data_IF_270077141554
#
_entry.id   IF_270077141554
#
_cell.length_a   1.000
_cell.length_b   1.000
_cell.length_c   1.000
_cell.angle_alpha   90.00
_cell.angle_beta   90.00
_cell.angle_gamma   90.00
#
_symmetry.space_group_name_H-M   'P 1'
#
loop_
_entity.id
_entity.type
_entity.pdbx_description
1 polymer ?
#
# COMPACT_ATOMS: atom_id res chain seq x y z
N UNK A 1 14.66 1.46 -1.99
CA UNK A 1 14.39 1.77 -0.12
C UNK A 1 12.53 3.05 -0.44
N UNK A 2 11.66 2.81 -0.30
CA UNK A 2 10.65 3.27 -0.51
C UNK A 2 9.43 2.76 -0.54
N UNK A 3 9.07 1.56 0.68
CA UNK A 3 8.11 0.86 0.57
C UNK A 3 6.79 2.15 1.51
N UNK A 4 6.02 2.67 0.87
CA UNK A 4 4.95 3.50 1.52
C UNK A 4 4.01 2.47 2.15
N UNK A 5 3.61 2.37 3.36
CA UNK A 5 3.20 2.08 3.84
C UNK A 5 1.92 2.43 3.92
N UNK A 6 0.71 1.95 3.27
CA UNK A 6 -0.84 2.11 3.18
C UNK A 6 -1.01 1.86 4.50
N UNK A 7 -1.24 2.79 5.09
CA UNK A 7 -1.58 3.28 6.52
C UNK A 7 -3.05 2.92 6.56
N UNK A 8 -4.13 1.88 6.28
CA UNK A 8 -5.02 1.77 6.57
C UNK A 8 -5.57 1.72 7.71
N UNK A 9 -5.59 2.87 8.60
CA UNK A 9 -6.51 3.33 9.84
C UNK A 9 -8.10 3.02 9.86
N UNK A 10 -7.67 1.61 10.31
CA UNK A 10 -9.16 0.54 10.80
C UNK A 10 -9.49 2.03 12.13
N UNK A 11 -10.49 2.77 11.95
CA UNK A 11 -11.44 3.42 12.96
C UNK A 11 -12.56 2.42 13.35
N UNK A 12 -11.76 1.13 14.18
CA UNK A 12 -12.82 0.47 14.95
C UNK A 12 -13.21 1.78 16.21
N UNK A 13 -14.35 2.68 15.99
CA UNK A 13 -14.81 3.14 16.93
C UNK A 13 -15.87 1.82 17.84
N UNK A 14 -15.00 1.47 17.85
CA UNK A 14 -15.75 0.52 19.00
C UNK A 14 -15.87 1.59 20.50
N UNK A 15 -16.78 2.44 20.62
CA UNK A 15 -17.15 3.36 21.84
C UNK A 15 -17.70 2.16 22.57
N UNK A 16 -17.66 1.28 22.82
CA UNK A 16 -18.16 0.29 24.50
C UNK A 16 -17.74 1.16 25.51
N UNK A 17 -18.66 2.31 25.57
CA UNK A 17 -18.80 3.23 26.94
C UNK A 17 -20.15 2.43 27.25
N UNK A 18 -20.49 1.37 27.44
CA UNK A 18 -21.81 0.73 28.33
C UNK A 18 -21.67 1.18 29.65
N UNK A 19 -21.86 2.41 29.51
CA UNK A 19 -22.02 3.15 31.35
C UNK A 19 -22.72 1.83 32.14
N UNK A 20 -22.15 0.84 32.66
CA UNK A 20 -22.56 -0.05 33.36
C UNK A 20 -23.28 0.46 35.12
N UNK A 21 -22.57 2.29 35.31
CA UNK A 21 -22.75 2.89 36.50
C UNK A 21 -23.42 3.63 36.57
N UNK A 22 -25.03 3.87 36.13
CA UNK A 22 -26.06 4.04 36.40
C UNK A 22 -27.13 3.51 36.24
N UNK A 23 -27.00 2.50 37.21
CA UNK A 23 -28.59 1.85 37.99
C UNK A 23 -28.35 2.07 39.22
N UNK A 24 -29.58 3.57 39.52
CA UNK A 24 -30.16 3.70 40.51
C UNK A 24 -30.18 2.37 41.43
N UNK A 25 -29.81 2.07 42.60
CA UNK A 25 -30.33 0.74 43.57
C UNK A 25 -31.71 0.60 43.33
N UNK A 26 -32.07 -0.70 43.36
CA UNK A 26 -33.66 -1.47 42.37
C UNK A 26 -34.70 -0.90 43.95
N UNK A 27 -34.08 -0.54 44.99
CA UNK A 27 -34.41 0.17 46.48
C UNK A 27 -34.69 1.53 46.49
N UNK A 28 -34.21 2.22 45.38
CA UNK A 28 -34.93 3.88 45.39
C UNK A 28 -36.38 4.07 44.44
N UNK A 29 -36.16 3.23 43.24
CA UNK A 29 -37.42 2.95 42.32
C UNK A 29 -38.65 2.03 43.45
N UNK A 30 -38.08 1.38 44.29
CA UNK A 30 -38.97 0.39 45.46
C UNK A 30 -40.00 1.65 46.64
N UNK A 31 -38.35 2.22 46.57
CA UNK A 31 -39.40 3.00 48.04
C UNK A 31 -39.89 4.29 47.26
N UNK A 32 -39.89 4.57 46.17
CA UNK A 32 -40.98 5.88 45.23
C UNK A 32 -42.51 5.48 45.35
N UNK A 33 -42.40 3.65 45.18
CA UNK A 33 -43.70 3.35 44.77
C UNK A 33 -44.20 2.33 45.96
N UNK A 34 -43.29 2.59 47.24
CA UNK A 34 -43.84 2.32 48.10
C UNK A 34 -44.48 3.12 49.30
N UNK A 35 -44.07 4.35 48.99
CA UNK A 35 -44.36 5.31 49.52
C UNK A 35 -45.66 5.89 48.48
N UNK A 36 -46.57 5.14 48.04
CA UNK A 36 -47.86 5.35 47.34
C UNK A 36 -48.52 4.65 47.61
N UNK A 37 -48.32 3.61 48.63
CA UNK A 37 -49.57 2.79 48.85
C UNK A 37 -49.97 2.62 50.23
N UNK A 38 -51.33 3.05 50.47
CA UNK A 38 -52.21 3.50 52.19
C UNK A 38 -51.65 2.19 53.14
N UNK A 39 -51.79 2.16 54.38
CA UNK A 39 -51.43 1.54 55.08
C UNK A 39 -52.45 0.21 55.41
N UNK A 40 -53.39 0.21 54.93
CA UNK A 40 -54.58 -1.31 54.54
C UNK A 40 -53.62 -2.00 53.50
N UNK A 41 -53.05 -1.73 52.12
CA UNK A 41 -52.72 -2.44 51.13
C UNK A 41 -50.73 -2.62 51.94
N UNK A 42 -50.16 -2.28 52.70
CA UNK A 42 -49.50 -2.24 53.06
C UNK A 42 -49.70 -3.81 54.11
N UNK A 43 -50.47 -3.70 54.84
CA UNK A 43 -51.02 -5.04 55.50
C UNK A 43 -50.97 -6.01 54.82
N UNK A 44 -51.76 -5.75 54.02
CA UNK A 44 -52.18 -6.84 53.11
C UNK A 44 -50.74 -7.52 52.12
N UNK A 45 -50.15 -6.73 51.47
CA UNK A 45 -48.72 -7.15 51.21
C UNK A 45 -47.43 -8.48 52.55
N UNK A 46 -48.40 -7.96 53.82
CA UNK A 46 -47.11 -8.58 54.48
C UNK A 46 -48.23 -9.79 54.61
N UNK A 47 -49.33 -9.95 54.53
CA UNK A 47 -50.16 -11.35 54.76
C UNK A 47 -50.29 -12.08 53.71
N UNK A 48 -50.16 -11.52 52.25
CA UNK A 48 -49.57 -12.59 51.25
C UNK A 48 -48.44 -12.48 50.62
N UNK A 49 -47.76 -13.15 50.98
CA UNK A 49 -46.31 -13.35 50.18
C UNK A 49 -46.49 -13.35 48.46
N UNK A 50 -47.46 -14.28 47.61
CA UNK A 50 -47.91 -14.37 46.41
C UNK A 50 -48.41 -12.73 45.76
N UNK A 51 -48.47 -11.88 46.54
CA UNK A 51 -48.96 -10.28 46.05
C UNK A 51 -47.96 -9.70 46.72
N UNK A 52 -46.92 -10.13 47.18
CA UNK A 52 -45.63 -9.36 47.58
C UNK A 52 -44.47 -9.86 45.98
N UNK A 53 -44.35 -10.90 45.99
CA UNK A 53 -43.96 -11.22 44.86
C UNK A 53 -44.68 -10.54 43.33
N UNK A 54 -45.70 -10.33 43.64
CA UNK A 54 -46.34 -9.67 42.23
C UNK A 54 -46.01 -8.34 41.82
N UNK A 55 -46.40 -7.79 43.13
CA UNK A 55 -45.81 -6.45 43.57
C UNK A 55 -43.83 -6.38 43.08
N UNK A 56 -42.99 -6.93 43.20
CA UNK A 56 -41.68 -7.00 43.30
C UNK A 56 -41.56 -7.20 41.94
N UNK A 57 -42.31 -8.27 41.08
CA UNK A 57 -42.39 -8.66 39.54
C UNK A 57 -42.28 -7.03 38.86
N UNK A 58 -43.03 -6.50 39.37
CA UNK A 58 -43.66 -5.49 38.53
C UNK A 58 -42.64 -4.19 38.93
N UNK A 59 -42.79 -3.62 40.07
CA UNK A 59 -40.86 -2.88 40.64
C UNK A 59 -40.41 -3.11 40.04
N UNK A 60 -39.36 -4.27 39.81
CA UNK A 60 -38.04 -4.70 39.60
C UNK A 60 -38.50 -4.11 38.07
N UNK A 61 -38.56 -3.69 37.68
CA UNK A 61 -38.63 -3.18 36.19
C UNK A 61 -38.35 -4.69 35.07
N UNK A 62 -38.31 -5.37 35.85
CA UNK A 62 -38.07 -7.15 35.34
C UNK A 62 -38.48 -7.18 34.06
N UNK A 63 -39.40 -6.97 33.73
CA UNK A 63 -39.86 -7.30 32.27
C UNK A 63 -39.52 -6.04 31.13
N UNK A 64 -39.73 -5.07 31.54
CA UNK A 64 -38.73 -3.86 30.58
C UNK A 64 -37.14 -4.50 30.30
N UNK A 65 -36.81 -4.46 31.53
CA UNK A 65 -34.84 -4.86 31.31
C UNK A 65 -35.18 -6.51 30.88
N UNK A 66 -35.96 -7.09 30.77
CA UNK A 66 -36.34 -8.63 29.93
C UNK A 66 -36.28 -7.88 28.30
N UNK A 67 -37.01 -7.44 28.20
CA UNK A 67 -37.23 -6.77 26.85
C UNK A 67 -36.17 -6.35 26.06
N UNK A 68 -35.71 -5.41 26.32
CA UNK A 68 -34.07 -4.78 26.68
C UNK A 68 -33.15 -6.00 26.20
N UNK A 69 -32.86 -6.78 27.22
CA UNK A 69 -32.11 -7.44 27.01
C UNK A 69 -32.48 -8.67 25.71
N UNK A 70 -33.97 -9.16 25.93
CA UNK A 70 -33.90 -9.82 24.17
C UNK A 70 -33.91 -9.19 23.12
N UNK A 71 -34.01 -8.04 22.92
CA UNK A 71 -33.86 -7.03 22.15
C UNK A 71 -32.32 -6.73 22.26
N UNK A 72 -31.39 -6.94 23.14
CA UNK A 72 -30.02 -7.11 22.32
C UNK A 72 -29.23 -7.80 22.00
N UNK A 73 -30.33 -9.09 22.76
CA UNK A 73 -29.26 -10.54 22.29
C UNK A 73 -29.68 -10.82 21.04
N UNK A 74 -31.07 -10.53 20.12
CA UNK A 74 -31.62 -10.45 18.90
C UNK A 74 -30.81 -9.67 18.11
N UNK A 75 -30.14 -8.71 18.46
CA UNK A 75 -29.19 -7.51 17.88
C UNK A 75 -27.88 -8.19 17.55
N UNK A 76 -27.43 -8.69 18.69
CA UNK A 76 -26.29 -9.29 18.81
C UNK A 76 -26.04 -10.96 18.14
N UNK A 77 -27.12 -10.98 17.89
CA UNK A 77 -27.32 -12.32 17.39
C UNK A 77 -27.07 -12.65 15.52
N UNK A 78 -27.99 -11.32 14.59
CA UNK A 78 -28.43 -11.00 13.62
C UNK A 78 -26.46 -10.44 13.53
N UNK A 79 -25.62 -9.55 14.07
CA UNK A 79 -24.80 -9.09 13.82
C UNK A 79 -23.70 -10.00 13.88
N UNK A 80 -23.08 -11.57 14.61
CA UNK A 80 -22.73 -12.53 14.60
C UNK A 80 -22.90 -13.03 13.78
N UNK A 81 -24.38 -13.65 12.95
CA UNK A 81 -24.55 -13.95 12.30
C UNK A 81 -24.44 -13.41 10.84
N UNK A 82 -24.60 -12.25 10.77
CA UNK A 82 -24.10 -11.73 9.30
C UNK A 82 -22.17 -11.68 9.62
N UNK A 83 -21.32 -11.61 10.44
CA UNK A 83 -20.13 -11.33 10.34
C UNK A 83 -19.33 -13.07 10.43
N UNK A 84 -20.21 -14.09 10.32
CA UNK A 84 -19.83 -15.10 10.03
C UNK A 84 -20.36 -15.63 9.08
N UNK A 85 -21.22 -15.06 8.08
CA UNK A 85 -21.52 -15.23 6.74
C UNK A 85 -20.48 -14.45 5.64
N UNK A 86 -20.03 -12.83 6.15
CA UNK A 86 -18.97 -12.47 5.81
C UNK A 86 -17.51 -12.83 5.48
N UNK A 87 -16.88 -13.44 6.91
CA UNK A 87 -15.75 -14.15 7.26
C UNK A 87 -15.32 -15.07 5.67
N UNK A 88 -16.32 -16.29 5.01
CA UNK A 88 -15.37 -16.95 4.39
C UNK A 88 -15.14 -15.41 3.28
N UNK A 89 -15.98 -14.80 2.67
CA UNK A 89 -15.75 -13.92 1.59
C UNK A 89 -14.76 -13.27 1.96
N UNK A 90 -14.27 -12.15 3.25
CA UNK A 90 -13.43 -11.50 3.21
C UNK A 90 -11.50 -12.26 3.26
N UNK A 91 -12.00 -13.90 3.84
CA UNK A 91 -10.94 -14.30 3.90
C UNK A 91 -10.62 -14.84 2.54
N UNK A 92 -11.36 -15.14 1.45
CA UNK A 92 -10.89 -15.66 -0.35
C UNK A 92 -10.73 -14.19 -0.63
N UNK A 93 -11.41 -12.86 -0.41
CA UNK A 93 -10.62 -11.68 -1.10
C UNK A 93 -9.29 -11.68 -0.78
N UNK A 94 -9.06 -11.62 0.36
CA UNK A 94 -7.41 -11.54 1.07
C UNK A 94 -6.50 -12.59 0.88
N UNK A 95 -6.82 -13.57 0.19
CA UNK A 95 -5.96 -15.20 -0.35
C UNK A 95 -5.71 -14.27 -1.55
N UNK A 96 -6.69 -13.84 -2.17
CA UNK A 96 -6.40 -13.49 -3.78
C UNK A 96 -5.68 -12.18 -3.80
N UNK A 97 -6.06 -11.20 -2.95
CA UNK A 97 -5.40 -9.95 -2.87
C UNK A 97 -4.17 -10.40 -2.23
N UNK A 98 -3.51 -11.49 -1.75
CA UNK A 98 -2.40 -11.76 -1.38
C UNK A 98 -1.45 -12.57 -2.81
N UNK A 99 -1.74 -13.15 -3.35
CA UNK A 99 -1.61 -13.64 -4.57
C UNK A 99 -1.42 -12.92 -5.70
N UNK A 100 -2.14 -11.66 -5.69
CA UNK A 100 -2.01 -10.51 -6.90
C UNK A 100 -1.09 -9.45 -6.48
N UNK A 101 -0.77 -9.44 -5.14
CA UNK A 101 0.42 -8.76 -4.63
C UNK A 101 2.19 -9.42 -5.11
N UNK A 102 1.62 -11.13 -4.24
CA UNK A 102 2.83 -12.11 -5.03
C UNK A 102 3.21 -11.95 -6.21
N UNK A 103 1.92 -11.84 -7.16
CA UNK A 103 2.63 -11.91 -8.75
C UNK A 103 2.96 -10.68 -9.21
N UNK A 104 2.34 -9.21 -8.70
CA UNK A 104 3.16 -7.90 -9.15
C UNK A 104 4.62 -7.98 -9.07
N UNK A 105 4.74 -8.57 -7.41
CA UNK A 105 6.10 -8.18 -6.84
C UNK A 105 6.97 -9.30 -7.98
N UNK A 106 6.64 -10.30 -8.32
CA UNK A 106 7.53 -11.06 -9.58
C UNK A 106 7.26 -10.78 -10.57
N UNK A 107 7.16 -9.77 -11.28
CA UNK A 107 6.40 -9.53 -12.09
C UNK A 107 7.46 -8.29 -12.49
N UNK A 108 7.56 -7.46 -11.58
CA UNK A 108 8.45 -6.47 -10.84
C UNK A 108 9.74 -6.81 -10.63
N UNK A 109 9.77 -7.90 -9.99
CA UNK A 109 11.43 -8.24 -10.04
C UNK A 109 11.74 -8.90 -11.72
N UNK A 110 10.82 -9.38 -12.38
CA UNK A 110 11.46 -10.04 -13.83
C UNK A 110 11.97 -8.53 -14.78
N UNK A 111 11.03 -7.81 -14.54
CA UNK A 111 10.91 -5.98 -14.96
C UNK A 111 12.56 -5.48 -15.29
N UNK A 112 12.60 -5.62 -13.44
CA UNK A 112 13.89 -4.73 -13.05
C UNK A 112 15.20 -5.80 -13.44
N UNK A 113 15.09 -6.64 -13.41
CA UNK A 113 16.52 -7.84 -13.74
C UNK A 113 16.51 -8.12 -15.25
N UNK A 114 15.28 -7.58 -16.33
CA UNK A 114 15.45 -7.48 -17.44
C UNK A 114 16.17 -6.16 -17.71
N UNK A 115 15.91 -5.16 -17.06
CA UNK A 115 16.04 -3.69 -16.71
C UNK A 115 17.56 -3.28 -16.27
N UNK A 116 18.40 -4.43 -15.73
CA UNK A 116 19.56 -4.53 -15.44
C UNK A 116 20.51 -4.93 -16.58
N UNK A 117 19.95 -6.25 -17.04
CA UNK A 117 20.71 -7.18 -17.97
C UNK A 117 20.65 -6.08 -19.29
N UNK A 118 19.97 -5.09 -19.79
CA UNK A 118 19.71 -4.14 -21.15
C UNK A 118 20.64 -3.25 -20.77
N UNK A 119 20.49 -2.83 -19.26
CA UNK A 119 21.53 -1.30 -18.82
C UNK A 119 22.84 -1.87 -19.04
N UNK A 120 23.05 -3.15 -18.79
CA UNK A 120 24.53 -3.53 -18.66
C UNK A 120 25.15 -4.55 -20.08
N UNK A 121 24.65 -4.37 -21.08
CA UNK A 121 24.52 -4.64 -22.29
C UNK A 121 25.08 -3.50 -22.81
N UNK A 122 24.40 -2.03 -22.41
CA UNK A 122 24.55 -1.07 -23.31
C UNK A 122 25.60 -0.24 -22.55
N UNK A 123 25.88 -0.45 -21.31
CA UNK A 123 26.83 0.71 -20.62
C UNK A 123 28.17 0.33 -21.06
N UNK A 124 27.95 -1.49 -21.37
CA UNK A 124 29.34 -1.67 -21.99
C UNK A 124 30.30 -1.19 -23.29
N UNK A 125 29.17 -1.53 -24.43
CA UNK A 125 29.70 -0.83 -26.02
C UNK A 125 29.95 1.00 -25.40
N UNK A 126 28.78 1.39 -24.62
CA UNK A 126 29.36 2.81 -24.57
C UNK A 126 30.84 3.31 -23.66
N UNK A 127 31.08 2.53 -22.99
CA UNK A 127 32.30 2.09 -22.16
C UNK A 127 33.80 2.08 -23.41
N UNK A 128 33.53 1.20 -24.61
CA UNK A 128 34.44 0.61 -24.90
C UNK A 128 34.17 1.61 -26.13
N UNK A 129 33.11 2.75 -26.57
CA UNK A 129 33.34 3.50 -27.35
C UNK A 129 33.80 4.15 -26.95
N UNK A 130 34.36 5.27 -26.05
CA UNK A 130 34.99 6.43 -25.15
C UNK A 130 36.48 5.62 -25.25
N UNK A 131 36.67 4.09 -24.86
CA UNK A 131 38.29 3.99 -24.51
C UNK A 131 38.83 4.12 -25.87
N UNK A 132 37.71 3.65 -26.84
CA UNK A 132 38.33 3.68 -28.67
C UNK A 132 38.49 5.09 -29.08
N UNK A 133 37.72 6.03 -28.81
CA UNK A 133 38.01 7.69 -29.01
C UNK A 133 39.35 8.03 -28.65
N UNK A 134 39.22 7.43 -27.06
CA UNK A 134 40.63 7.84 -26.57
C UNK A 134 41.78 7.85 -27.01
N UNK A 135 41.79 6.19 -27.70
CA UNK A 135 43.11 5.62 -28.42
C UNK A 135 43.47 6.12 -29.69
N UNK A 136 42.06 6.65 -30.75
CA UNK A 136 42.10 6.92 -31.67
C UNK A 136 42.73 8.45 -31.13
N UNK A 137 42.42 9.19 -30.31
CA UNK A 137 42.70 10.32 -30.53
C UNK A 137 44.83 10.71 -30.03
N UNK A 138 45.01 9.36 -29.21
CA UNK A 138 46.02 9.69 -28.37
C UNK A 138 46.98 8.98 -29.69
N UNK A 139 46.73 7.94 -30.80
CA UNK A 139 46.93 8.00 -32.44
C UNK A 139 47.15 8.97 -33.25
N UNK A 140 46.21 9.60 -33.75
CA UNK A 140 46.26 11.24 -33.83
C UNK A 140 47.02 12.16 -33.18
N UNK A 141 47.67 12.28 -32.18
CA UNK A 141 48.55 12.94 -31.39
C UNK A 141 50.10 12.40 -32.29
N UNK A 142 50.29 11.13 -31.77
CA UNK A 142 51.44 10.10 -32.32
C UNK A 142 51.83 10.95 -33.53
N UNK A 143 50.68 10.10 -34.75
CA UNK A 143 51.12 10.90 -36.36
C UNK A 143 51.31 12.43 -36.07
N UNK A 144 50.69 13.34 -34.91
CA UNK A 144 50.64 15.02 -35.42
C UNK A 144 52.64 14.57 -35.16
N UNK A 145 53.16 14.25 -33.88
CA UNK A 145 54.39 14.25 -33.30
C UNK A 145 55.28 13.81 -34.03
N UNK A 146 54.92 12.43 -34.96
CA UNK A 146 56.31 12.28 -36.29
C UNK A 146 55.91 13.15 -37.33
N UNK A 147 55.11 13.87 -38.08
CA UNK A 147 54.84 15.13 -38.89
C UNK A 147 56.17 16.21 -38.39
N UNK A 148 55.71 16.55 -37.35
CA UNK A 148 56.40 17.55 -36.60
C UNK A 148 58.14 17.29 -36.53
N UNK A 149 58.37 16.18 -36.33
CA UNK A 149 59.74 15.61 -36.23
C UNK A 149 60.38 14.79 -37.87
N UNK A 150 59.53 15.15 -38.75
CA UNK A 150 59.91 15.30 -40.33
C UNK A 150 60.15 13.47 -40.96
N UNK A 151 59.94 12.86 -39.57
CA UNK A 151 59.12 11.62 -39.97
C UNK A 151 58.46 10.47 -41.07
N UNK A 152 57.35 11.41 -41.82
CA UNK A 152 56.23 10.88 -42.83
C UNK A 152 55.67 12.23 -43.34
N UNK A 153 55.51 11.98 -44.31
CA UNK A 153 55.43 12.72 -45.78
C UNK A 153 54.31 13.17 -45.19
N UNK A 154 54.04 14.46 -46.31
CA UNK A 154 52.59 15.24 -46.01
C UNK A 154 51.54 14.73 -46.66
N UNK A 155 51.67 13.99 -47.48
CA UNK A 155 50.57 13.01 -48.30
C UNK A 155 50.58 11.77 -46.93
N UNK A 156 51.22 11.17 -46.59
CA UNK A 156 50.81 10.06 -45.69
C UNK A 156 50.21 10.68 -44.78
N UNK A 157 50.50 12.01 -43.93
CA UNK A 157 49.81 12.63 -42.59
C UNK A 157 48.45 12.65 -42.96
N UNK A 158 48.30 13.64 -44.17
CA UNK A 158 46.79 13.90 -44.47
C UNK A 158 46.03 12.64 -44.60
N UNK A 159 46.59 11.68 -44.92
CA UNK A 159 45.35 10.23 -45.48
C UNK A 159 45.15 9.66 -43.78
N UNK A 160 46.31 9.95 -43.62
CA UNK A 160 46.15 9.19 -41.99
C UNK A 160 45.42 9.69 -41.19
N UNK A 161 45.47 11.13 -41.02
CA UNK A 161 44.87 12.40 -40.27
C UNK A 161 43.32 12.00 -40.15
N UNK A 162 42.98 12.11 -41.67
CA UNK A 162 41.68 12.10 -42.26
C UNK A 162 41.04 10.30 -41.85
N UNK A 163 41.46 9.81 -42.09
CA UNK A 163 41.27 8.55 -41.62
C UNK A 163 40.86 8.18 -40.44
N UNK A 164 41.60 8.61 -39.25
CA UNK A 164 41.78 8.61 -37.88
C UNK A 164 40.60 9.78 -37.44
N UNK A 165 40.44 10.55 -37.85
CA UNK A 165 39.54 11.93 -37.26
C UNK A 165 38.09 11.56 -37.87
N UNK A 166 38.21 10.70 -39.32
CA UNK A 166 36.58 10.33 -39.41
C UNK A 166 36.63 8.99 -38.70
N UNK A 167 37.27 8.24 -38.32
CA UNK A 167 37.03 6.59 -37.49
C UNK A 167 36.21 7.44 -35.98
N UNK A 168 37.11 9.13 -35.71
CA UNK A 168 36.67 9.26 -34.12
C UNK A 168 35.29 9.84 -34.31
N UNK A 169 35.27 10.60 -35.47
CA UNK A 169 33.99 11.11 -35.18
C UNK A 169 32.58 10.17 -35.40
N UNK A 170 32.79 9.52 -36.28
CA UNK A 170 32.41 8.10 -36.57
C UNK A 170 31.35 7.48 -35.03
N UNK A 171 32.45 7.41 -34.18
CA UNK A 171 32.39 6.66 -32.79
C UNK A 171 30.91 7.55 -31.81
N UNK A 172 31.79 8.87 -31.97
CA UNK A 172 30.90 9.61 -31.47
C UNK A 172 29.57 10.09 -31.86
N UNK A 173 29.36 9.90 -32.99
CA UNK A 173 28.05 10.35 -33.81
C UNK A 173 27.29 8.79 -33.16
N UNK A 174 28.03 7.80 -33.11
CA UNK A 174 27.31 6.40 -33.08
C UNK A 174 27.16 6.03 -31.37
N UNK A 175 27.86 6.92 -30.44
CA UNK A 175 27.75 7.00 -29.05
C UNK A 175 26.57 8.11 -28.92
N UNK A 176 26.74 8.99 -29.61
CA UNK A 176 25.26 10.44 -29.08
C UNK A 176 24.00 9.47 -29.28
N UNK A 177 24.07 8.94 -30.72
CA UNK A 177 22.97 8.08 -31.44
C UNK A 177 22.43 6.68 -29.70
N UNK A 178 23.34 6.52 -29.64
CA UNK A 178 23.41 5.34 -28.64
C UNK A 178 22.70 5.91 -27.25
N UNK A 179 22.62 7.45 -26.73
CA UNK A 179 22.43 7.82 -25.73
C UNK A 179 20.91 8.15 -26.12
N UNK A 180 21.21 8.70 -26.91
CA UNK A 180 19.57 9.27 -27.25
C UNK A 180 18.14 8.18 -27.69
N UNK A 181 18.87 6.71 -27.66
CA UNK A 181 17.73 5.98 -28.16
C UNK A 181 17.50 5.73 -26.49
N UNK A 182 18.69 5.23 -25.29
CA UNK A 182 18.72 4.99 -24.11
C UNK A 182 17.59 5.99 -23.69
N UNK A 183 17.74 7.39 -23.77
CA UNK A 183 17.09 8.23 -23.02
C UNK A 183 15.53 8.25 -23.73
N UNK A 184 15.41 8.34 -24.45
CA UNK A 184 14.06 8.00 -25.36
C UNK A 184 13.37 6.44 -24.55
N UNK A 185 14.18 5.59 -24.21
CA UNK A 185 12.84 4.51 -23.80
C UNK A 185 12.92 4.69 -22.72
N UNK A 186 13.88 5.42 -21.79
CA UNK A 186 13.57 5.56 -20.14
C UNK A 186 12.57 6.55 -20.33
N UNK A 187 12.44 7.52 -21.02
CA UNK A 187 11.05 8.80 -21.24
C UNK A 187 9.78 8.11 -21.29
N UNK A 188 9.84 7.02 -22.72
CA UNK A 188 8.84 5.92 -23.19
C UNK A 188 8.07 5.94 -21.90
N UNK A 189 9.15 5.01 -21.34
CA UNK A 189 8.59 4.27 -19.59
C UNK A 189 8.13 4.69 -18.47
N UNK A 190 8.59 6.28 -18.57
CA UNK A 190 7.98 7.16 -17.56
C UNK A 190 6.39 7.59 -18.11
N UNK A 191 5.98 7.66 -19.42
CA UNK A 191 4.77 7.94 -19.56
C UNK A 191 4.02 6.48 -19.21
N UNK A 192 4.51 5.21 -19.70
CA UNK A 192 3.57 4.35 -19.32
C UNK A 192 3.56 4.17 -17.81
N UNK A 193 4.12 4.09 -17.04
CA UNK A 193 3.93 4.59 -15.82
C UNK A 193 2.86 5.54 -15.06
N UNK A 194 2.59 6.65 -15.73
CA UNK A 194 1.86 7.62 -15.71
C UNK A 194 0.60 6.63 -16.12
N UNK A 195 0.32 6.32 -16.96
CA UNK A 195 -1.06 5.70 -17.79
C UNK A 195 -1.87 4.87 -17.15
N UNK A 196 -0.73 4.04 -16.37
CA UNK A 196 -1.13 2.70 -15.36
C UNK A 196 -1.77 3.15 -14.33
N UNK A 197 -1.65 4.01 -13.54
CA UNK A 197 -1.65 5.11 -12.39
C UNK A 197 -3.39 5.84 -12.52
N UNK A 198 -3.27 6.34 -13.68
CA UNK A 198 -4.58 6.62 -14.37
C UNK A 198 -6.10 5.76 -14.67
N UNK A 199 -5.50 4.46 -15.08
CA UNK A 199 -6.73 3.58 -15.41
C UNK A 199 -7.02 2.64 -13.92
N UNK A 200 -6.67 3.17 -12.81
CA UNK A 200 -7.46 2.62 -11.48
C UNK A 200 -8.17 3.56 -11.30
N UNK A 201 -8.46 4.26 -11.62
CA UNK A 201 -9.88 5.54 -11.29
C UNK A 201 -10.85 5.18 -11.56
#
# INVERSE_FOLDING_TARGET
VLVSACNCRRTLKMSKEVNIHAFPPPVTAWFRTLSKLTTSNLEFILKNDAYLDSVVKELGGSARKIEEKKTLLTQNWKMAAGNLEKKPVLEEKKRELKRLCEEAVELYNTVEDKRKKLRSKLDFPLVQSTNATEDLDKRTEATLEAFMAGNIAVEEFIDTIFSLKTKSHLIEVKKEKLQALLEKRLSLESLVRITNLNVSK
#
